data_IF_747222077450
#
_entry.id   IF_747222077450
#
_cell.length_a   1.000
_cell.length_b   1.000
_cell.length_c   1.000
_cell.angle_alpha   90.00
_cell.angle_beta   90.00
_cell.angle_gamma   90.00
#
_symmetry.space_group_name_H-M   'P 1'
#
loop_
_entity.id
_entity.type
_entity.pdbx_description
1 polymer ?
#
# COMPACT_ATOMS: atom_id res chain seq x y z
N UNK A 1 -32.67 26.04 -25.65
CA UNK A 1 -31.83 24.74 -25.07
C UNK A 1 -31.77 23.75 -25.68
N UNK A 2 -30.69 23.34 -26.51
CA UNK A 2 -30.84 22.36 -27.49
C UNK A 2 -30.73 20.95 -26.34
N UNK A 3 -31.63 19.98 -26.58
CA UNK A 3 -31.83 19.01 -25.53
C UNK A 3 -31.05 17.89 -26.46
N UNK A 4 -31.05 18.09 -27.77
CA UNK A 4 -30.44 16.97 -28.12
C UNK A 4 -28.90 17.02 -28.15
N UNK A 5 -28.38 17.92 -28.27
CA UNK A 5 -26.99 18.53 -28.69
C UNK A 5 -26.17 18.01 -26.93
N UNK A 6 -27.41 18.41 -26.03
CA UNK A 6 -26.55 18.19 -24.33
C UNK A 6 -26.60 16.53 -24.37
N UNK A 7 -28.03 15.84 -24.66
CA UNK A 7 -27.66 14.15 -24.77
C UNK A 7 -26.52 13.75 -25.45
N UNK A 8 -26.29 14.02 -26.62
CA UNK A 8 -25.29 13.47 -27.44
C UNK A 8 -23.61 13.79 -26.97
N UNK A 9 -23.47 15.37 -26.03
CA UNK A 9 -22.25 16.05 -25.49
C UNK A 9 -22.29 14.41 -24.45
N UNK A 10 -22.97 14.10 -23.72
CA UNK A 10 -23.18 13.45 -22.36
C UNK A 10 -22.91 11.70 -22.82
N UNK A 11 -23.72 11.50 -23.92
CA UNK A 11 -23.25 10.53 -24.63
C UNK A 11 -21.89 10.36 -25.05
N UNK A 12 -21.03 10.69 -25.61
CA UNK A 12 -19.86 10.95 -25.92
C UNK A 12 -18.73 11.15 -24.75
N UNK A 13 -19.01 11.39 -23.64
CA UNK A 13 -18.04 11.83 -22.22
C UNK A 13 -18.36 10.58 -21.51
N UNK A 14 -19.48 9.82 -21.39
CA UNK A 14 -19.71 7.95 -20.92
C UNK A 14 -18.65 7.59 -22.00
N UNK A 15 -18.63 7.12 -23.48
CA UNK A 15 -18.80 6.18 -24.34
C UNK A 15 -16.92 6.80 -24.11
N UNK A 16 -16.37 7.70 -24.38
CA UNK A 16 -14.73 8.12 -23.72
C UNK A 16 -14.47 7.53 -22.55
N UNK A 17 -15.07 7.63 -21.34
CA UNK A 17 -14.64 7.19 -20.21
C UNK A 17 -14.46 5.70 -20.03
N UNK A 18 -15.97 5.13 -20.69
CA UNK A 18 -15.68 3.72 -20.50
C UNK A 18 -14.67 2.93 -21.72
N UNK A 19 -14.19 4.02 -22.60
CA UNK A 19 -13.02 3.51 -22.95
C UNK A 19 -12.01 3.75 -22.39
N UNK A 20 -11.33 4.62 -21.82
CA UNK A 20 -10.64 4.59 -20.84
C UNK A 20 -10.83 3.74 -19.66
N UNK A 21 -11.70 3.54 -19.06
CA UNK A 21 -11.86 2.61 -18.05
C UNK A 21 -10.89 1.35 -18.79
N UNK A 22 -11.79 0.79 -20.13
CA UNK A 22 -10.97 -0.32 -20.22
C UNK A 22 -9.88 -0.71 -20.72
N UNK A 23 -9.43 0.08 -21.26
CA UNK A 23 -7.89 0.62 -21.35
C UNK A 23 -6.65 0.52 -20.17
N UNK A 24 -7.21 1.28 -18.94
CA UNK A 24 -6.34 0.94 -17.89
C UNK A 24 -6.56 -0.07 -16.87
N UNK A 25 -7.41 -0.61 -17.25
CA UNK A 25 -8.08 -1.67 -16.28
C UNK A 25 -7.34 -3.18 -17.04
N UNK A 26 -7.32 -3.33 -18.14
CA UNK A 26 -6.66 -4.10 -18.50
C UNK A 26 -4.97 -4.20 -18.77
N UNK A 27 -4.99 -3.35 -20.19
CA UNK A 27 -3.43 -2.87 -20.90
C UNK A 27 -2.46 -2.60 -20.09
N UNK A 28 -2.81 -1.10 -19.58
CA UNK A 28 -2.02 -0.94 -18.77
C UNK A 28 -1.94 -1.26 -17.08
N UNK A 29 -2.54 -1.63 -16.81
CA UNK A 29 -2.73 -2.32 -15.26
C UNK A 29 -1.54 -3.90 -15.55
N UNK A 30 -2.02 -4.97 -16.89
CA UNK A 30 -0.87 -5.31 -17.36
C UNK A 30 0.36 -5.38 -17.06
N UNK A 31 0.78 -3.66 -17.54
CA UNK A 31 2.46 -3.40 -18.21
C UNK A 31 2.35 -2.67 -16.54
N UNK A 32 2.47 -2.68 -16.06
CA UNK A 32 2.12 -2.10 -14.28
C UNK A 32 2.55 -3.23 -13.69
N UNK A 33 1.94 -4.24 -13.11
CA UNK A 33 1.81 -5.72 -12.89
C UNK A 33 3.62 -6.37 -13.07
N UNK A 34 3.71 -6.03 -14.20
CA UNK A 34 5.11 -6.67 -15.04
C UNK A 34 6.27 -5.82 -14.19
N UNK A 35 5.79 -4.48 -14.20
CA UNK A 35 7.38 -3.83 -14.14
C UNK A 35 7.44 -3.87 -12.58
N UNK A 36 6.34 -3.93 -11.52
CA UNK A 36 5.66 -4.04 -10.02
C UNK A 36 6.31 -5.43 -9.78
N UNK A 37 5.96 -6.43 -10.28
CA UNK A 37 6.64 -8.12 -10.12
C UNK A 37 7.99 -7.96 -10.54
N UNK A 38 8.80 -7.55 -11.29
CA UNK A 38 9.54 -7.40 -11.52
C UNK A 38 10.79 -7.15 -10.80
N UNK A 39 10.27 -5.91 -9.94
CA UNK A 39 11.11 -4.89 -8.87
C UNK A 39 11.13 -5.64 -7.42
N UNK A 40 9.33 -6.72 -7.02
CA UNK A 40 9.56 -7.62 -6.13
C UNK A 40 10.17 -8.42 -6.18
N UNK A 41 10.39 -9.40 -7.37
CA UNK A 41 11.07 -10.27 -7.77
C UNK A 41 12.91 -10.27 -7.15
N UNK A 42 13.54 -8.89 -7.44
CA UNK A 42 14.88 -8.43 -7.66
C UNK A 42 14.86 -8.69 -5.86
N UNK A 43 13.69 -8.02 -5.34
CA UNK A 43 14.13 -7.87 -3.71
C UNK A 43 14.22 -9.25 -2.94
N UNK A 44 12.86 -9.96 -3.39
CA UNK A 44 13.04 -11.74 -3.07
C UNK A 44 14.84 -12.34 -3.00
N UNK A 45 15.15 -12.14 -4.08
CA UNK A 45 16.14 -12.88 -4.41
C UNK A 45 17.32 -12.18 -3.93
N UNK A 46 17.57 -10.65 -3.73
CA UNK A 46 18.39 -9.98 -2.79
C UNK A 46 18.13 -10.31 -1.38
N UNK A 47 16.70 -10.48 -0.86
CA UNK A 47 16.68 -11.00 0.32
C UNK A 47 17.17 -12.19 0.86
N UNK A 48 17.19 -12.98 0.22
CA UNK A 48 17.40 -14.44 -0.25
C UNK A 48 18.99 -14.54 0.16
N UNK A 49 19.60 -13.73 -0.97
CA UNK A 49 21.16 -13.94 -0.61
C UNK A 49 21.44 -13.15 0.69
N UNK A 50 21.20 -11.86 0.75
CA UNK A 50 21.58 -11.52 2.38
C UNK A 50 21.30 -11.72 4.04
N UNK A 51 20.41 -13.09 3.02
CA UNK A 51 19.94 -14.00 5.12
C UNK A 51 19.12 -12.99 5.68
N UNK A 52 17.99 -12.27 4.69
CA UNK A 52 17.06 -11.32 5.05
C UNK A 52 16.47 -12.46 6.65
N UNK A 53 16.33 -11.53 7.45
CA UNK A 53 15.36 -12.16 8.75
C UNK A 53 14.22 -13.20 8.72
N UNK A 54 13.54 -12.43 7.57
CA UNK A 54 11.99 -12.91 6.95
C UNK A 54 12.29 -13.34 5.41
N UNK A 55 10.85 -14.17 4.87
CA UNK A 55 10.93 -14.11 3.78
C UNK A 55 9.93 -13.13 3.31
N UNK A 56 10.11 -12.94 1.83
CA UNK A 56 9.41 -12.05 1.08
C UNK A 56 8.72 -12.77 0.37
N UNK A 57 7.23 -12.23 -0.14
CA UNK A 57 6.48 -13.07 -0.95
C UNK A 57 5.31 -12.01 -1.84
N UNK A 58 5.26 -13.07 -3.15
CA UNK A 58 4.68 -11.78 -3.84
C UNK A 58 3.22 -12.36 -3.79
N UNK A 59 2.44 -12.10 -3.85
CA UNK A 59 0.60 -12.78 -4.47
C UNK A 59 -0.08 -11.31 -5.29
N UNK A 60 -0.73 -12.11 -6.36
CA UNK A 60 -1.60 -11.55 -7.47
C UNK A 60 -2.42 -12.11 -7.74
N UNK A 61 -3.58 -11.17 -8.01
CA UNK A 61 -5.19 -11.55 -8.69
C UNK A 61 -4.99 -12.48 -10.02
N UNK A 62 -3.64 -12.28 -10.78
CA UNK A 62 -3.68 -13.42 -12.03
C UNK A 62 -3.34 -14.59 -11.70
N UNK A 63 -2.48 -14.77 -10.30
CA UNK A 63 -2.12 -16.07 -10.32
C UNK A 63 -3.34 -16.62 -9.25
N UNK A 64 -3.98 -15.72 -8.45
CA UNK A 64 -5.17 -16.08 -6.91
C UNK A 64 -6.36 -15.55 -7.47
N UNK A 65 -6.81 -16.18 -9.03
CA UNK A 65 -7.96 -15.80 -9.17
C UNK A 65 -9.29 -16.51 -8.38
N UNK A 66 -9.94 -16.29 -7.05
CA UNK A 66 -10.74 -16.85 -6.33
C UNK A 66 -12.02 -16.47 -7.31
N UNK A 67 -13.18 -17.21 -6.76
CA UNK A 67 -14.47 -17.53 -7.25
C UNK A 67 -14.88 -15.78 -7.03
N UNK A 68 -15.58 -15.10 -7.52
CA UNK A 68 -16.13 -14.09 -7.29
C UNK A 68 -15.75 -12.80 -7.84
N UNK A 69 -14.64 -12.13 -7.85
CA UNK A 69 -13.77 -10.89 -8.58
C UNK A 69 -13.49 -11.29 -9.46
N UNK A 70 -13.74 -11.17 -10.65
CA UNK A 70 -12.98 -11.51 -12.04
C UNK A 70 -12.30 -10.40 -12.55
N UNK A 71 -12.79 -9.26 -11.79
CA UNK A 71 -12.56 -8.04 -12.55
C UNK A 71 -11.32 -7.13 -11.59
N UNK A 72 -11.04 -7.36 -10.77
CA UNK A 72 -10.36 -6.78 -9.71
C UNK A 72 -9.09 -7.31 -9.25
N UNK A 73 -8.16 -6.12 -10.39
CA UNK A 73 -6.80 -6.34 -9.93
C UNK A 73 -6.31 -5.89 -8.77
N UNK A 74 -4.86 -6.57 -8.07
CA UNK A 74 -4.15 -6.71 -7.29
C UNK A 74 -2.94 -7.08 -7.30
N UNK A 75 -1.77 -6.69 -6.56
CA UNK A 75 -0.44 -7.46 -6.33
C UNK A 75 0.10 -6.79 -5.06
N UNK A 76 0.40 -7.99 -4.55
CA UNK A 76 0.83 -7.59 -2.87
C UNK A 76 2.19 -8.03 -2.44
N UNK A 77 3.20 -7.34 -1.67
CA UNK A 77 4.45 -7.49 -1.66
C UNK A 77 4.30 -8.12 -0.01
N UNK A 78 4.41 -9.15 0.59
CA UNK A 78 4.24 -9.66 1.81
C UNK A 78 5.12 -9.90 3.00
N UNK A 79 5.77 -9.58 3.53
CA UNK A 79 6.53 -9.86 4.76
C UNK A 79 6.16 -11.10 5.40
N UNK A 80 6.71 -11.95 5.63
CA UNK A 80 6.31 -13.63 6.21
C UNK A 80 5.93 -13.82 7.91
N UNK A 81 5.08 -14.49 7.96
CA UNK A 81 4.64 -14.45 9.54
C UNK A 81 5.79 -15.31 10.30
N UNK A 82 6.08 -14.74 11.11
CA UNK A 82 6.82 -15.57 12.29
C UNK A 82 6.46 -15.85 13.85
N UNK A 83 6.83 -16.37 14.22
CA UNK A 83 6.44 -17.08 15.82
C UNK A 83 7.39 -15.73 16.65
N UNK A 84 6.40 -15.41 17.61
CA UNK A 84 6.81 -14.48 18.98
C UNK A 84 6.88 -15.01 20.29
N UNK A 85 7.78 -15.08 20.71
CA UNK A 85 7.78 -15.71 22.19
C UNK A 85 7.57 -14.40 23.27
N UNK A 86 6.04 -15.26 23.98
CA UNK A 86 5.73 -14.41 25.32
C UNK A 86 6.34 -15.39 26.43
N UNK A 87 7.35 -14.28 27.49
CA UNK A 87 7.00 -15.65 28.77
C UNK A 87 5.95 -14.66 29.53
N UNK A 88 5.33 -15.39 29.81
CA UNK A 88 4.32 -15.74 30.89
C UNK A 88 4.38 -16.28 32.67
N UNK A 89 3.64 -16.12 33.54
CA UNK A 89 3.86 -16.97 34.44
C UNK A 89 3.97 -18.96 34.91
N UNK A 90 3.42 -18.85 33.62
CA UNK A 90 2.89 -20.24 33.59
C UNK A 90 4.09 -21.28 32.30
N UNK A 91 4.89 -20.11 32.31
CA UNK A 91 6.38 -20.39 31.51
C UNK A 91 6.06 -19.52 29.60
N UNK A 92 7.05 -19.87 28.44
CA UNK A 92 6.88 -19.17 26.98
C UNK A 92 5.91 -19.54 26.13
N UNK A 93 4.74 -19.17 26.03
CA UNK A 93 4.19 -19.33 24.79
C UNK A 93 4.21 -18.43 23.59
N UNK A 94 4.10 -19.18 22.36
CA UNK A 94 4.26 -18.92 21.14
C UNK A 94 2.88 -17.84 20.60
N UNK A 95 3.15 -17.00 20.37
CA UNK A 95 2.22 -16.30 19.41
C UNK A 95 2.99 -16.30 18.05
N UNK A 96 1.79 -15.44 16.92
CA UNK A 96 1.97 -15.38 15.23
C UNK A 96 2.11 -14.01 15.82
N UNK A 97 2.94 -13.13 14.99
CA UNK A 97 2.79 -11.84 14.55
C UNK A 97 2.84 -11.96 12.79
N UNK A 98 1.80 -11.77 12.20
CA UNK A 98 1.12 -11.77 11.06
C UNK A 98 2.01 -10.35 10.04
N UNK A 99 3.02 -10.78 9.22
CA UNK A 99 3.61 -9.71 8.64
C UNK A 99 3.01 -8.75 8.09
N UNK A 100 3.30 -7.32 7.73
CA UNK A 100 2.75 -6.27 6.88
C UNK A 100 2.82 -6.52 5.22
N UNK A 101 2.37 -5.26 4.65
CA UNK A 101 2.25 -5.58 3.09
C UNK A 101 2.06 -4.35 2.72
N UNK A 102 2.55 -4.29 1.22
CA UNK A 102 2.75 -3.45 0.51
C UNK A 102 1.49 -3.78 -0.70
N UNK A 103 0.87 -3.23 -1.16
CA UNK A 103 -0.53 -3.67 -1.79
C UNK A 103 -0.77 -2.14 -3.23
N UNK A 104 -0.47 -2.77 -4.39
CA UNK A 104 -1.13 -2.30 -5.36
C UNK A 104 -2.46 -2.67 -6.09
N UNK A 105 -3.47 -1.69 -5.33
CA UNK A 105 -5.33 -2.30 -5.76
C UNK A 105 -5.65 -1.75 -7.26
N UNK A 106 -6.28 -2.17 -7.93
CA UNK A 106 -6.93 -1.14 -8.68
C UNK A 106 -8.63 -0.83 -8.37
N UNK A 107 -8.34 0.56 -8.59
CA UNK A 107 -9.73 1.11 -7.89
C UNK A 107 -11.04 1.10 -8.67
N UNK A 108 -12.22 1.45 -8.94
CA UNK A 108 -13.05 1.50 -9.54
C UNK A 108 -13.30 1.76 -10.63
N UNK A 109 -12.03 3.11 -11.10
CA UNK A 109 -11.96 3.90 -12.32
C UNK A 109 -11.11 3.42 -12.67
N UNK A 110 -10.33 2.37 -12.67
CA UNK A 110 -9.24 1.60 -13.76
C UNK A 110 -7.99 2.24 -12.75
N UNK A 111 -7.73 2.61 -12.20
CA UNK A 111 -6.54 3.73 -11.18
C UNK A 111 -6.02 2.71 -10.49
N UNK A 112 -5.04 2.66 -9.48
CA UNK A 112 -3.85 2.31 -8.91
C UNK A 112 -4.36 2.79 -7.59
N UNK A 113 -4.42 2.61 -6.34
CA UNK A 113 -4.12 2.74 -5.14
C UNK A 113 -3.29 1.80 -4.32
N UNK A 114 -2.45 2.61 -3.39
CA UNK A 114 -1.02 2.19 -2.78
C UNK A 114 -1.54 1.97 -1.41
N UNK A 115 -1.48 1.04 -0.78
CA UNK A 115 -1.86 0.21 0.76
C UNK A 115 -0.88 -0.06 1.18
N UNK A 116 -0.45 0.44 2.65
CA UNK A 116 0.26 -0.10 3.33
C UNK A 116 -0.52 -0.91 4.64
N UNK A 117 -0.02 -2.65 4.77
CA UNK A 117 -0.74 -2.92 5.99
C UNK A 117 0.63 -3.18 7.16
N UNK A 118 0.21 -2.85 7.72
CA UNK A 118 1.24 -3.06 9.43
C UNK A 118 1.51 -4.51 9.54
N UNK A 119 2.29 -5.02 10.36
CA UNK A 119 2.90 -5.75 11.01
C UNK A 119 1.54 -5.87 12.05
N UNK A 120 1.17 -7.05 12.46
CA UNK A 120 0.13 -7.13 13.59
C UNK A 120 0.26 -8.74 14.46
N UNK A 121 -0.04 -8.52 15.89
CA UNK A 121 -0.06 -9.80 16.28
C UNK A 121 -1.75 -9.95 17.36
N UNK A 122 -1.96 -10.62 17.94
CA UNK A 122 -3.22 -10.49 19.20
C UNK A 122 -2.49 -9.82 19.99
N UNK A 123 -1.62 -9.10 20.13
CA UNK A 123 -1.02 -8.45 21.66
C UNK A 123 -0.65 -6.98 21.15
N UNK A 124 -0.61 -7.15 20.28
CA UNK A 124 0.32 -5.91 19.75
C UNK A 124 -0.05 -5.25 18.42
N UNK A 125 -0.56 -4.47 17.90
CA UNK A 125 -0.90 -3.63 16.79
C UNK A 125 -0.64 -1.98 16.58
N UNK A 126 -0.60 -1.59 15.05
CA UNK A 126 -1.52 -0.43 15.15
C UNK A 126 -2.44 0.53 15.12
N UNK A 127 -2.58 1.16 15.90
CA UNK A 127 -4.33 1.89 15.70
C UNK A 127 -5.25 1.98 14.07
N UNK A 128 -4.02 1.93 12.86
CA UNK A 128 -4.81 2.09 11.54
C UNK A 128 -4.49 0.81 11.19
N UNK A 129 -5.78 0.31 10.45
CA UNK A 129 -5.30 -1.50 9.77
C UNK A 129 -4.31 -0.49 8.72
N UNK A 130 -4.23 -0.13 7.93
CA UNK A 130 -3.37 0.24 6.90
C UNK A 130 -3.83 1.32 6.33
N UNK A 131 -2.50 2.36 5.47
CA UNK A 131 -2.30 3.46 5.13
C UNK A 131 -2.55 3.53 4.03
N UNK A 132 -3.52 4.93 3.31
CA UNK A 132 -3.46 4.89 1.39
C UNK A 132 -2.50 6.28 1.56
N UNK A 133 -1.23 5.53 0.84
CA UNK A 133 0.29 6.52 0.64
C UNK A 133 -0.20 7.57 -0.97
N UNK A 134 -1.08 6.50 -2.09
CA UNK A 134 -1.42 7.62 -3.01
C UNK A 134 -2.38 6.90 -4.00
N UNK A 135 -3.26 7.98 -4.77
CA UNK A 135 -4.25 7.29 -5.49
C UNK A 135 -3.93 7.95 -6.72
N UNK A 136 -3.85 6.78 -8.13
CA UNK A 136 -3.64 7.26 -9.28
C UNK A 136 -4.22 6.96 -10.34
N UNK A 137 -5.00 7.83 -11.55
CA UNK A 137 -5.94 7.43 -12.48
C UNK A 137 -5.34 6.44 -12.81
N UNK A 138 -4.24 6.29 -13.63
CA UNK A 138 -3.79 4.99 -14.40
C UNK A 138 -2.67 4.68 -13.88
N UNK A 139 -2.35 3.08 -14.27
CA UNK A 139 -1.54 2.26 -13.33
C UNK A 139 -0.42 3.08 -14.48
N UNK A 140 -0.36 3.71 -15.36
CA UNK A 140 0.90 4.53 -16.29
C UNK A 140 1.45 5.80 -15.55
N UNK A 141 1.01 6.30 -14.61
CA UNK A 141 1.15 7.00 -13.97
C UNK A 141 2.14 6.80 -13.34
N UNK A 142 2.41 5.87 -12.79
CA UNK A 142 3.64 5.02 -11.82
C UNK A 142 4.66 4.78 -12.16
N UNK A 143 5.60 5.74 -12.27
CA UNK A 143 6.74 5.65 -12.19
C UNK A 143 7.51 4.61 -11.73
N UNK A 144 8.66 3.88 -12.02
CA UNK A 144 9.62 3.28 -11.60
C UNK A 144 10.14 3.68 -9.80
N UNK A 145 10.84 4.74 -10.03
CA UNK A 145 11.02 5.71 -8.48
C UNK A 145 9.50 6.18 -7.58
N UNK A 146 8.32 5.49 -8.08
CA UNK A 146 7.36 5.74 -7.21
C UNK A 146 7.03 4.25 -6.30
N UNK A 147 7.58 3.30 -7.36
CA UNK A 147 7.54 2.02 -7.10
C UNK A 147 8.31 1.76 -6.08
N UNK A 148 9.82 2.15 -6.02
CA UNK A 148 10.74 2.40 -5.16
C UNK A 148 10.71 3.12 -3.91
N UNK A 149 9.71 4.01 -3.87
CA UNK A 149 9.47 4.63 -2.93
C UNK A 149 8.14 4.26 -2.46
N UNK A 150 7.55 3.99 -2.54
CA UNK A 150 6.61 2.64 -2.38
C UNK A 150 7.24 1.21 -1.28
N UNK A 151 8.27 0.60 -1.79
CA UNK A 151 8.92 0.13 -1.25
C UNK A 151 9.55 0.26 0.03
N UNK A 152 10.40 1.79 -0.27
CA UNK A 152 11.09 2.45 1.18
C UNK A 152 10.16 2.31 2.32
N UNK A 153 8.74 2.65 1.86
CA UNK A 153 7.76 3.03 2.99
C UNK A 153 7.44 2.02 3.39
N UNK A 154 7.20 0.94 2.66
CA UNK A 154 7.24 -0.90 3.28
C UNK A 154 7.52 -0.88 4.33
N UNK A 155 9.22 -0.87 3.68
CA UNK A 155 10.47 -1.58 5.01
C UNK A 155 10.57 -0.89 6.18
N UNK A 156 10.21 0.77 6.10
CA UNK A 156 10.26 2.00 6.86
C UNK A 156 8.98 1.29 7.92
N UNK A 157 8.21 1.07 7.29
CA UNK A 157 6.97 0.73 8.21
C UNK A 157 6.58 -0.37 8.68
N UNK A 158 6.95 -1.03 8.34
CA UNK A 158 7.63 -2.73 9.17
C UNK A 158 8.30 -2.43 9.97
N UNK A 159 9.35 -1.99 9.88
CA UNK A 159 10.52 -1.53 10.99
C UNK A 159 9.50 -0.82 12.56
N UNK A 160 8.47 0.11 11.74
CA UNK A 160 7.76 0.92 13.28
C UNK A 160 6.71 0.11 13.69
N UNK A 161 6.28 -1.12 12.92
CA UNK A 161 5.16 -2.15 13.10
C UNK A 161 4.97 -3.26 13.65
N UNK A 162 6.29 -3.81 13.03
CA UNK A 162 6.51 -5.10 13.65
C UNK A 162 6.97 -5.06 15.41
N UNK A 163 7.25 -6.44 16.18
CA UNK A 163 7.73 -6.43 17.30
C UNK A 163 9.16 -6.56 17.72
N UNK A 164 9.46 -7.37 16.50
CA UNK A 164 10.65 -7.07 16.07
C UNK A 164 11.95 -5.93 15.24
N UNK A 165 11.03 -5.48 15.09
CA UNK A 165 11.54 -4.12 14.31
C UNK A 165 12.52 -3.02 15.12
N UNK A 166 13.78 -2.70 14.85
CA UNK A 166 14.20 -1.61 15.34
C UNK A 166 14.36 -0.71 14.08
N UNK A 167 13.37 0.32 14.53
CA UNK A 167 13.20 1.78 13.81
C UNK A 167 14.07 2.51 14.24
N UNK A 168 14.94 3.24 13.04
CA UNK A 168 16.18 3.80 13.12
C UNK A 168 14.80 5.52 13.54
N UNK A 169 15.54 6.27 13.60
CA UNK A 169 14.33 7.81 13.40
C UNK A 169 14.15 8.26 12.47
N UNK A 170 14.67 7.66 11.08
CA UNK A 170 14.33 7.97 9.70
C UNK A 170 13.28 7.41 9.84
N UNK A 171 13.18 6.32 9.90
CA UNK A 171 11.97 5.12 9.74
C UNK A 171 10.30 6.04 10.92
N UNK A 172 10.86 5.96 11.83
CA UNK A 172 9.43 6.35 12.64
C UNK A 172 9.08 8.06 11.95
N UNK A 173 10.46 9.08 11.40
CA UNK A 173 9.97 10.26 10.70
C UNK A 173 9.02 9.89 9.58
N UNK A 174 9.32 8.78 8.66
CA UNK A 174 9.00 8.61 7.27
C UNK A 174 7.11 8.03 7.58
N UNK A 175 7.34 7.24 8.60
CA UNK A 175 6.00 6.84 9.25
C UNK A 175 4.85 7.83 9.84
N UNK A 176 5.63 8.69 10.51
CA UNK A 176 4.52 10.16 11.15
C UNK A 176 4.43 11.00 9.76
N UNK A 177 5.17 10.72 8.72
CA UNK A 177 4.59 11.64 7.23
C UNK A 177 3.84 10.87 6.85
N UNK A 178 4.03 9.75 6.58
CA UNK A 178 3.10 8.73 5.66
C UNK A 178 1.62 8.74 6.38
N UNK A 179 1.17 8.63 7.62
CA UNK A 179 0.24 8.77 8.59
C UNK A 179 -0.39 10.17 8.07
N UNK A 180 0.26 11.29 8.46
CA UNK A 180 -0.22 12.29 7.79
C UNK A 180 -0.59 13.00 6.26
N UNK A 181 0.02 12.04 5.21
CA UNK A 181 0.09 11.87 4.31
C UNK A 181 -0.93 10.95 3.72
N UNK A 182 -1.53 10.21 4.66
CA UNK A 182 -2.52 9.30 4.30
C UNK A 182 -4.06 9.91 3.77
N UNK A 183 -4.51 9.19 2.55
CA UNK A 183 -5.48 10.49 1.97
C UNK A 183 -6.62 10.50 2.34
N UNK A 184 -6.94 9.49 3.20
CA UNK A 184 -8.33 9.40 4.03
C UNK A 184 -7.87 11.01 5.56
N UNK A 185 -6.74 11.38 5.26
CA UNK A 185 -6.57 12.80 6.25
C UNK A 185 -6.35 13.56 5.53
N UNK A 186 -6.50 13.78 4.67
CA UNK A 186 -5.68 15.12 3.60
C UNK A 186 -7.57 16.01 3.37
N UNK A 187 -8.10 14.64 3.21
CA UNK A 187 -9.79 15.04 2.75
C UNK A 187 -10.30 15.64 4.05
N UNK A 188 -9.62 15.53 5.68
CA UNK A 188 -9.90 16.04 6.60
C UNK A 188 -9.30 17.33 6.62
N UNK A 189 -8.03 17.31 6.32
CA UNK A 189 -7.31 18.36 6.99
C UNK A 189 -7.46 19.73 5.74
N UNK A 190 -8.28 20.11 5.80
CA UNK A 190 -8.81 21.63 4.99
C UNK A 190 -7.93 22.87 6.12
N UNK A 191 -7.58 22.61 6.85
CA UNK A 191 -7.02 23.49 7.81
C UNK A 191 -5.36 23.25 8.09
N UNK A 192 -4.96 24.56 7.75
CA UNK A 192 -3.13 25.21 7.50
C UNK A 192 -3.39 24.91 9.18
N UNK A 193 -3.97 25.13 10.02
CA UNK A 193 -3.43 25.31 11.61
C UNK A 193 -3.06 24.10 12.50
N UNK A 194 -4.08 22.77 11.54
CA UNK A 194 -3.59 21.36 12.14
C UNK A 194 -2.12 20.50 11.51
N UNK A 195 -1.51 21.49 10.01
CA UNK A 195 -0.61 20.87 9.39
C UNK A 195 0.95 21.43 10.22
N UNK A 196 0.63 22.60 10.31
CA UNK A 196 1.64 23.36 11.64
C UNK A 196 2.11 22.56 13.05
N UNK A 197 0.79 22.45 13.85
CA UNK A 197 0.51 21.65 14.83
C UNK A 197 0.83 20.16 14.84
N UNK A 198 1.09 19.90 13.58
CA UNK A 198 1.25 18.17 13.33
C UNK A 198 2.95 18.13 13.31
N UNK A 199 3.30 19.47 12.42
CA UNK A 199 4.88 19.31 12.51
C UNK A 199 5.53 19.55 13.22
N UNK A 200 4.59 20.36 14.54
CA UNK A 200 5.13 20.98 15.93
C UNK A 200 5.42 19.48 16.56
N UNK A 201 3.85 19.06 16.75
CA UNK A 201 4.28 17.90 17.78
C UNK A 201 4.78 16.67 17.41
N UNK A 202 5.03 16.64 15.79
CA UNK A 202 5.79 15.49 15.35
C UNK A 202 7.74 15.57 15.85
N UNK A 203 7.48 17.34 16.08
CA UNK A 203 9.53 17.43 16.45
C UNK A 203 9.35 17.28 17.68
N UNK A 204 8.15 17.61 18.31
CA UNK A 204 8.59 17.66 20.30
C UNK A 204 8.20 16.35 20.64
N UNK A 205 7.28 15.46 20.05
CA UNK A 205 7.35 14.16 20.29
C UNK A 205 8.17 12.75 19.60
N UNK A 206 9.10 13.19 18.84
CA UNK A 206 10.40 12.57 18.62
C UNK A 206 11.36 13.02 19.76
#
# INVERSE_FOLDING_TARGET
MDIQKIITSQHNKFKKGAGILHSNRNNQWRSFTTRVTRNFQELIEEGKRQDLFERLYIYNSIEHQHKGYKNLHWISFYWGNHPTPIVDENGTKYLFEKGGSLVFSQNAKGGVVILLNPHRSDIYGRNEDYIITNIYDCPCDISEREIEWAIQDFFAYSQVSSIYGCPSFWDKLIVKCLLFRDVRNRRKVTDYKNQIAFIIKTILTL
#
